data_IF_654489589014
#
_entry.id   IF_654489589014
#
_cell.length_a   1.000
_cell.length_b   1.000
_cell.length_c   1.000
_cell.angle_alpha   90.00
_cell.angle_beta   90.00
_cell.angle_gamma   90.00
#
_symmetry.space_group_name_H-M   'P 1'
#
loop_
_entity.id
_entity.type
_entity.pdbx_description
1 polymer ?
#
# COMPACT_ATOMS: atom_id res chain seq x y z
N UNK A 1 46.06 19.24 -19.28
CA UNK A 1 44.23 19.32 -18.20
C UNK A 1 43.02 18.54 -18.88
N UNK A 2 42.49 17.48 -18.29
CA UNK A 2 41.53 16.98 -19.08
C UNK A 2 40.44 16.93 -17.54
N UNK A 3 39.17 17.71 -18.14
CA UNK A 3 38.11 18.01 -17.31
C UNK A 3 37.74 16.95 -17.52
N UNK A 4 37.51 16.57 -16.23
CA UNK A 4 36.58 15.07 -16.00
C UNK A 4 34.97 15.49 -15.91
N UNK A 5 34.59 16.22 -16.64
CA UNK A 5 32.43 16.30 -16.36
C UNK A 5 32.30 15.33 -15.00
N UNK A 6 31.88 15.37 -13.97
CA UNK A 6 30.80 14.57 -12.94
C UNK A 6 29.48 14.81 -13.71
N UNK A 7 29.29 13.52 -14.31
CA UNK A 7 27.45 13.63 -14.87
C UNK A 7 27.12 13.03 -13.21
N UNK A 8 26.37 14.35 -12.86
CA UNK A 8 25.65 14.23 -11.17
C UNK A 8 24.10 13.72 -12.09
N UNK A 9 24.14 12.46 -12.55
CA UNK A 9 22.80 11.90 -13.06
C UNK A 9 22.20 11.33 -11.91
N UNK A 10 21.54 12.59 -11.10
CA UNK A 10 20.34 12.73 -10.19
C UNK A 10 19.51 11.63 -10.66
N UNK A 11 19.23 10.49 -10.07
CA UNK A 11 18.23 9.74 -10.48
C UNK A 11 17.10 10.48 -10.64
N UNK A 12 16.11 10.32 -11.89
CA UNK A 12 14.75 11.10 -11.78
C UNK A 12 13.85 10.49 -11.47
N UNK A 13 13.28 11.19 -10.13
CA UNK A 13 12.34 10.27 -9.54
C UNK A 13 11.31 10.66 -10.35
N UNK A 14 11.15 9.78 -11.08
CA UNK A 14 9.44 9.43 -12.11
C UNK A 14 8.67 9.30 -11.20
N UNK A 15 8.15 10.74 -10.87
CA UNK A 15 6.70 11.09 -9.77
C UNK A 15 5.86 10.35 -10.57
N UNK A 16 5.11 9.21 -9.88
CA UNK A 16 4.09 8.35 -10.41
C UNK A 16 2.91 9.11 -10.59
N UNK A 17 2.63 9.55 -11.97
CA UNK A 17 1.54 10.51 -12.41
C UNK A 17 0.70 9.39 -11.89
N UNK A 18 -0.20 8.51 -10.95
CA UNK A 18 -0.34 7.91 -10.70
C UNK A 18 -0.96 8.29 -9.15
N UNK A 19 -2.49 9.28 -8.96
CA UNK A 19 -2.85 9.35 -8.25
C UNK A 19 -2.60 8.64 -6.46
N UNK A 20 -1.93 9.02 -5.27
CA UNK A 20 -1.79 8.04 -4.45
C UNK A 20 -3.27 7.36 -3.83
N UNK A 21 -3.06 6.44 -3.66
CA UNK A 21 -4.03 5.32 -3.39
C UNK A 21 -4.51 5.95 -1.82
N UNK A 22 -5.78 6.51 -2.20
CA UNK A 22 -6.18 6.80 -0.95
C UNK A 22 -7.50 5.62 -0.38
N UNK A 23 -6.53 5.37 0.88
CA UNK A 23 -7.77 4.40 1.89
C UNK A 23 -9.08 4.49 2.24
N UNK A 24 -9.92 4.38 1.13
CA UNK A 24 -11.51 5.25 1.84
C UNK A 24 -12.38 3.97 2.71
N UNK A 25 -12.64 4.44 3.91
CA UNK A 25 -13.38 3.45 4.34
C UNK A 25 -14.17 2.49 3.85
N UNK A 26 -14.60 2.28 2.91
CA UNK A 26 -14.87 1.49 1.78
C UNK A 26 -14.14 0.40 1.43
N UNK A 27 -13.28 1.12 1.16
CA UNK A 27 -11.82 0.22 0.14
C UNK A 27 -11.39 -0.57 1.74
N UNK A 28 -11.10 -0.09 2.69
CA UNK A 28 -10.72 -0.75 4.02
C UNK A 28 -11.36 -2.02 4.54
N UNK A 29 -12.68 -1.91 4.18
CA UNK A 29 -14.10 -2.58 4.62
C UNK A 29 -14.02 -4.19 3.60
N UNK A 30 -13.62 -3.40 2.75
CA UNK A 30 -13.23 -4.97 1.79
C UNK A 30 -12.09 -5.63 1.92
N UNK A 31 -10.71 -4.42 1.86
CA UNK A 31 -9.65 -5.59 2.64
C UNK A 31 -9.70 -5.93 3.89
N UNK A 32 -10.83 -6.06 5.19
CA UNK A 32 -10.55 -6.58 6.46
C UNK A 32 -11.69 -7.53 6.07
N UNK A 33 -12.56 -7.96 5.11
CA UNK A 33 -13.47 -8.75 4.74
C UNK A 33 -13.06 -10.15 3.88
N UNK A 34 -11.63 -9.35 3.15
CA UNK A 34 -11.13 -9.87 1.82
C UNK A 34 -9.69 -10.73 3.26
N UNK A 35 -9.36 -10.30 4.11
CA UNK A 35 -8.34 -11.11 5.32
C UNK A 35 -9.30 -12.44 5.64
N UNK A 36 -10.52 -11.82 6.66
CA UNK A 36 -11.49 -12.60 7.18
C UNK A 36 -12.19 -13.96 5.96
N UNK A 37 -12.04 -13.61 5.04
CA UNK A 37 -12.80 -14.54 4.04
C UNK A 37 -10.82 -15.79 3.79
N UNK A 38 -10.00 -14.84 3.69
CA UNK A 38 -8.94 -15.72 3.87
C UNK A 38 -8.44 -17.05 4.88
N UNK A 39 -8.59 -16.73 6.35
CA UNK A 39 -9.21 -17.33 7.21
C UNK A 39 -8.18 -16.59 8.44
N UNK A 40 -8.10 -15.31 8.16
CA UNK A 40 -7.29 -14.12 9.02
C UNK A 40 -5.91 -13.67 8.29
N UNK A 41 -5.13 -12.85 9.71
CA UNK A 41 -3.61 -12.35 9.12
C UNK A 41 -2.85 -13.38 9.03
N UNK A 42 -3.16 -14.32 9.14
CA UNK A 42 -1.76 -15.63 9.46
C UNK A 42 -1.86 -16.58 7.71
N UNK A 43 -2.97 -16.55 7.52
CA UNK A 43 -3.57 -17.08 5.85
C UNK A 43 -3.56 -15.79 4.61
N UNK A 44 -3.55 -14.88 5.12
CA UNK A 44 -4.12 -13.94 4.08
C UNK A 44 -2.61 -13.08 3.41
N UNK A 45 -2.30 -14.23 2.25
CA UNK A 45 -1.63 -13.26 1.04
C UNK A 45 -1.72 -11.80 0.67
N UNK A 46 -0.65 -10.94 0.28
CA UNK A 46 -0.96 -9.78 -0.46
C UNK A 46 -1.69 -9.94 -1.91
N UNK A 47 -1.34 -10.60 -2.64
CA UNK A 47 -1.16 -11.61 -3.75
C UNK A 47 -2.93 -11.96 -3.67
N UNK A 48 -3.22 -12.59 -2.71
CA UNK A 48 -4.77 -13.03 -2.68
C UNK A 48 -5.76 -12.13 -2.08
N UNK A 49 -5.48 -11.02 -1.01
CA UNK A 49 -5.98 -10.12 -1.02
C UNK A 49 -6.53 -9.25 -2.05
N UNK A 50 -5.39 -8.94 -3.00
CA UNK A 50 -5.17 -8.30 -3.68
C UNK A 50 -6.46 -8.22 -5.06
N UNK A 51 -6.55 -10.12 -5.30
CA UNK A 51 -6.88 -10.67 -6.21
C UNK A 51 -8.39 -10.74 -5.84
N UNK A 52 -8.96 -10.75 -3.94
CA UNK A 52 -10.34 -10.79 -3.67
C UNK A 52 -10.58 -9.24 -3.71
N UNK A 53 -10.00 -8.17 -3.51
CA UNK A 53 -10.63 -6.90 -3.72
C UNK A 53 -11.01 -5.89 -4.87
N UNK A 54 -10.66 -7.14 -5.90
CA UNK A 54 -10.79 -6.93 -7.65
C UNK A 54 -10.67 -4.77 -7.98
N UNK A 55 -10.19 -4.16 -6.97
CA UNK A 55 -10.19 -2.80 -7.35
C UNK A 55 -9.16 -2.12 -8.43
N UNK A 56 -9.83 -1.97 -9.24
CA UNK A 56 -8.92 -0.96 -10.56
C UNK A 56 -8.14 -0.29 -9.76
N UNK A 57 -6.45 -0.34 -10.55
CA UNK A 57 -5.36 0.41 -9.67
C UNK A 57 -5.47 0.22 -8.63
N UNK A 58 -5.63 -0.75 -8.41
CA UNK A 58 -5.15 -1.11 -6.24
C UNK A 58 -3.65 -1.61 -7.16
N UNK A 59 -2.94 -1.92 -6.15
CA UNK A 59 -1.78 -2.97 -6.76
C UNK A 59 -0.76 -3.55 -5.46
N UNK A 60 -0.22 -4.58 -5.69
CA UNK A 60 0.50 -5.37 -4.92
C UNK A 60 1.32 -4.26 -3.65
N UNK A 61 1.75 -3.22 -4.13
CA UNK A 61 2.61 -2.66 -2.97
C UNK A 61 1.68 -1.67 -1.86
N UNK A 62 0.59 -1.41 -2.55
CA UNK A 62 -0.35 -0.77 -1.46
C UNK A 62 -1.13 -1.89 -0.57
N UNK A 63 -0.99 -3.22 -1.10
CA UNK A 63 -2.24 -4.22 0.19
C UNK A 63 -0.38 -4.25 0.72
N UNK A 64 0.87 -4.60 0.26
CA UNK A 64 1.48 -4.67 1.29
C UNK A 64 1.93 -3.93 2.25
N UNK A 65 2.14 -2.73 2.03
CA UNK A 65 2.46 -1.20 3.28
C UNK A 65 1.39 -1.27 3.95
N UNK A 66 -0.24 -1.56 3.13
CA UNK A 66 -1.18 -1.89 4.43
C UNK A 66 -1.14 -2.64 5.56
N UNK A 67 -1.11 -4.05 4.99
CA UNK A 67 -0.79 -5.33 5.41
C UNK A 67 0.13 -5.15 6.31
N UNK A 68 1.34 -4.56 6.64
CA UNK A 68 2.27 -4.12 7.39
C UNK A 68 1.64 -3.71 8.32
N UNK A 69 1.00 -2.28 8.31
CA UNK A 69 0.83 -1.59 9.38
C UNK A 69 -0.21 -2.58 9.73
N UNK A 70 -0.86 -3.54 9.18
CA UNK A 70 -2.41 -4.81 9.58
C UNK A 70 -1.43 -4.88 10.84
N UNK A 71 -0.73 -5.92 10.48
CA UNK A 71 0.03 -6.84 11.26
C UNK A 71 0.92 -6.48 12.67
N UNK A 72 1.36 -5.09 12.32
CA UNK A 72 2.58 -4.36 13.35
C UNK A 72 1.66 -3.42 14.10
N UNK A 73 0.75 -2.64 13.76
CA UNK A 73 0.22 -0.99 14.09
C UNK A 73 -1.21 -1.61 15.18
N UNK A 74 -1.82 -2.67 14.01
CA UNK A 74 -3.35 -2.64 14.95
C UNK A 74 -3.83 -3.76 15.65
N UNK A 75 -3.19 -3.31 16.34
CA UNK A 75 -2.91 -3.92 17.81
C UNK A 75 -4.75 -2.52 18.67
N UNK A 76 -4.36 -1.77 18.16
CA UNK A 76 -5.00 -0.54 18.19
C UNK A 76 -6.05 0.24 17.47
N UNK A 77 -7.74 0.17 17.51
CA UNK A 77 -8.61 0.44 16.86
C UNK A 77 -8.47 1.45 15.81
N UNK A 78 -7.70 2.48 16.22
CA UNK A 78 -8.02 3.95 15.93
C UNK A 78 -7.21 4.98 15.42
N UNK A 79 -5.90 4.28 15.02
CA UNK A 79 -5.01 4.52 13.95
C UNK A 79 -5.10 4.73 12.67
N UNK A 80 -6.15 3.91 11.98
CA UNK A 80 -7.20 4.20 10.80
C UNK A 80 -7.55 5.66 10.26
N UNK A 81 -7.71 6.31 11.36
CA UNK A 81 -8.44 7.93 11.33
C UNK A 81 -7.33 8.83 10.61
N UNK A 82 -5.81 8.38 11.27
CA UNK A 82 -4.71 8.96 11.05
C UNK A 82 -4.50 9.15 9.58
N UNK A 83 -4.36 7.93 8.47
CA UNK A 83 -4.10 7.48 7.05
C UNK A 83 -5.18 7.90 6.22
N UNK A 84 -6.53 8.10 6.63
CA UNK A 84 -7.81 8.33 6.10
C UNK A 84 -7.84 10.18 5.27
N UNK A 85 -6.86 10.80 7.10
CA UNK A 85 -7.27 12.42 6.93
C UNK A 85 -5.54 13.35 6.37
N UNK A 86 -4.82 12.11 5.28
CA UNK A 86 -3.58 12.62 5.15
C UNK A 86 -3.13 12.31 3.79
#
# INVERSE_FOLDING_TARGET
MKSSERSSSARQYKKSQLPRLRWTPQLHQHFVEAIQSLGGKHKATPKRILQQMRVKGLRIAHIKSHLQVYIYIYRLPYMWSIFIYF
#
